data_IF_862772472659
#
_entry.id   IF_862772472659
#
_cell.length_a   1.000
_cell.length_b   1.000
_cell.length_c   1.000
_cell.angle_alpha   90.00
_cell.angle_beta   90.00
_cell.angle_gamma   90.00
#
_symmetry.space_group_name_H-M   'P 1'
#
loop_
_entity.id
_entity.type
_entity.pdbx_description
1 polymer ?
#
# COMPACT_ATOMS: atom_id res chain seq x y z
N UNK A 1 -16.39 -17.31 -17.93
CA UNK A 1 -16.17 -16.38 -18.42
C UNK A 1 -15.87 -15.74 -19.43
N UNK A 2 -16.96 -14.27 -19.43
CA UNK A 2 -16.41 -13.62 -20.51
C UNK A 2 -15.79 -12.85 -21.37
N UNK A 3 -14.65 -13.19 -22.03
CA UNK A 3 -14.09 -12.34 -22.53
C UNK A 3 -14.34 -11.50 -23.43
N UNK A 4 -13.74 -10.44 -23.16
CA UNK A 4 -14.15 -8.79 -23.95
C UNK A 4 -12.56 -8.54 -24.36
N UNK A 5 -12.49 -7.88 -25.71
CA UNK A 5 -11.36 -7.62 -26.19
C UNK A 5 -10.98 -6.61 -26.21
N UNK A 6 -9.77 -5.59 -25.72
CA UNK A 6 -9.34 -4.77 -25.82
C UNK A 6 -8.77 -3.87 -26.73
N UNK A 7 -8.76 -2.54 -27.50
CA UNK A 7 -8.23 -2.51 -28.15
C UNK A 7 -6.99 -1.12 -27.54
N UNK A 8 -6.06 -0.62 -27.66
CA UNK A 8 -5.35 -0.50 -27.07
C UNK A 8 -4.27 0.29 -27.59
N UNK A 9 -3.91 1.64 -28.55
CA UNK A 9 -2.91 2.17 -28.68
C UNK A 9 -1.90 2.21 -27.83
N UNK A 10 -0.21 1.93 -28.27
CA UNK A 10 1.01 1.16 -26.82
C UNK A 10 2.19 1.55 -27.83
N UNK A 11 3.26 2.07 -27.19
CA UNK A 11 4.29 2.27 -27.91
C UNK A 11 5.10 1.17 -28.08
N UNK A 12 5.70 1.18 -29.32
CA UNK A 12 6.64 -0.18 -29.78
C UNK A 12 6.95 -0.99 -28.46
N UNK A 13 7.86 0.22 -28.03
CA UNK A 13 9.05 -0.34 -26.79
C UNK A 13 8.06 -1.08 -25.57
N UNK A 14 6.69 -0.64 -25.16
CA UNK A 14 5.96 -1.05 -24.40
C UNK A 14 5.67 -2.41 -24.92
N UNK A 15 5.40 -2.36 -25.93
CA UNK A 15 4.96 -4.21 -27.02
C UNK A 15 5.96 -5.32 -26.77
N UNK A 16 7.00 -4.49 -26.53
CA UNK A 16 8.57 -5.41 -26.89
C UNK A 16 8.71 -5.80 -25.42
N UNK A 17 8.97 -4.62 -24.44
CA UNK A 17 8.76 -5.24 -22.97
C UNK A 17 7.50 -6.46 -22.54
N UNK A 18 6.14 -6.58 -23.54
CA UNK A 18 5.11 -7.53 -23.04
C UNK A 18 5.76 -8.51 -23.77
N UNK A 19 6.61 -8.25 -24.76
CA UNK A 19 6.72 -9.57 -25.55
C UNK A 19 7.59 -10.54 -24.93
N UNK A 20 8.62 -10.01 -24.70
CA UNK A 20 9.97 -10.66 -23.68
C UNK A 20 9.46 -11.54 -22.25
N UNK A 21 8.43 -10.55 -21.80
CA UNK A 21 8.23 -10.73 -20.16
C UNK A 21 7.05 -12.08 -20.72
N UNK A 22 6.31 -11.96 -21.53
CA UNK A 22 5.47 -13.50 -22.41
C UNK A 22 6.54 -14.54 -22.45
N UNK A 23 7.51 -14.18 -22.57
CA UNK A 23 8.55 -15.08 -23.04
C UNK A 23 9.41 -16.21 -22.24
N UNK A 24 9.88 -15.09 -21.49
CA UNK A 24 10.04 -15.38 -19.80
C UNK A 24 9.13 -16.27 -19.21
N UNK A 25 7.70 -15.88 -19.21
CA UNK A 25 6.82 -16.82 -18.38
C UNK A 25 6.14 -18.28 -19.09
N UNK A 26 6.67 -17.97 -20.16
CA UNK A 26 5.98 -18.81 -21.51
C UNK A 26 4.49 -19.03 -21.28
N UNK A 27 3.96 -17.57 -21.18
CA UNK A 27 2.24 -17.54 -21.64
C UNK A 27 1.78 -16.59 -22.45
N UNK A 28 0.38 -16.54 -23.31
CA UNK A 28 0.47 -15.88 -24.02
C UNK A 28 0.13 -14.56 -23.66
N UNK A 29 0.82 -13.43 -24.67
CA UNK A 29 0.51 -11.92 -24.90
C UNK A 29 -0.70 -11.49 -24.00
N UNK A 30 -1.51 -11.74 -24.09
CA UNK A 30 -3.08 -11.68 -23.46
C UNK A 30 -2.99 -11.99 -22.13
N UNK A 31 -2.46 -13.34 -21.47
CA UNK A 31 -2.55 -13.70 -20.11
C UNK A 31 -1.75 -12.73 -19.24
N UNK A 32 -0.60 -12.26 -20.00
CA UNK A 32 0.31 -11.35 -19.53
C UNK A 32 -0.04 -10.20 -19.59
N UNK A 33 -0.41 -9.12 -20.44
CA UNK A 33 -1.21 -8.31 -20.34
C UNK A 33 -2.65 -8.25 -19.22
N UNK A 34 -3.41 -9.34 -19.12
CA UNK A 34 -4.15 -9.32 -17.73
C UNK A 34 -3.71 -9.39 -16.75
N UNK A 35 -2.56 -9.96 -16.17
CA UNK A 35 -2.20 -10.35 -15.29
C UNK A 35 -1.28 -8.78 -14.77
N UNK A 36 -0.78 -8.58 -15.77
CA UNK A 36 -0.23 -7.00 -15.17
C UNK A 36 -1.26 -6.07 -15.08
N UNK A 37 -2.25 -5.96 -15.93
CA UNK A 37 -3.21 -4.56 -15.99
C UNK A 37 -3.84 -4.76 -14.24
N UNK A 38 -4.27 -6.03 -14.16
CA UNK A 38 -4.73 -6.59 -12.89
C UNK A 38 -3.60 -5.86 -11.67
N UNK A 39 -2.70 -6.19 -11.89
CA UNK A 39 -1.60 -5.91 -10.39
C UNK A 39 -1.63 -4.46 -10.48
N UNK A 40 -1.40 -3.62 -12.06
CA UNK A 40 -1.45 -1.75 -11.82
C UNK A 40 -2.87 -1.49 -11.54
N UNK A 41 -4.06 -1.98 -11.86
CA UNK A 41 -5.20 -1.77 -11.21
C UNK A 41 -5.41 -1.71 -9.96
N UNK A 42 -4.82 -3.63 -9.05
CA UNK A 42 -4.51 -3.15 -7.75
C UNK A 42 -3.62 -2.57 -6.66
N UNK A 43 -2.59 -1.95 -7.16
CA UNK A 43 -1.12 -0.90 -6.99
C UNK A 43 -2.04 0.61 -6.61
N UNK A 44 -2.88 0.57 -7.97
CA UNK A 44 -3.65 2.13 -7.68
C UNK A 44 -5.11 2.41 -7.42
N UNK A 45 -5.48 1.22 -7.53
CA UNK A 45 -6.66 0.78 -6.07
C UNK A 45 -6.29 0.88 -4.56
N UNK A 46 -5.02 0.44 -4.54
CA UNK A 46 -4.38 0.30 -3.20
C UNK A 46 -3.82 1.31 -2.63
N UNK A 47 -2.73 2.27 -3.60
CA UNK A 47 -2.34 3.57 -3.50
C UNK A 47 -3.37 4.98 -3.37
N UNK A 48 -4.75 4.75 -4.09
CA UNK A 48 -5.65 6.17 -3.14
C UNK A 48 -6.17 5.32 -2.17
N UNK A 49 -6.01 4.34 -1.52
CA UNK A 49 -6.19 4.11 0.11
C UNK A 49 -4.51 4.02 1.07
N UNK A 50 -3.63 4.57 0.35
CA UNK A 50 -2.36 4.13 0.95
C UNK A 50 -1.66 5.61 0.87
N UNK A 51 -2.13 6.52 1.15
CA UNK A 51 -1.66 7.26 1.62
C UNK A 51 -0.82 7.12 2.63
N UNK A 52 0.31 6.08 2.70
CA UNK A 52 0.73 5.11 3.50
C UNK A 52 1.82 6.10 4.07
N UNK A 53 1.15 6.10 5.58
CA UNK A 53 1.66 6.48 7.01
C UNK A 53 3.15 5.34 6.97
N UNK A 54 3.54 4.90 5.89
CA UNK A 54 4.95 4.12 5.78
C UNK A 54 6.01 5.03 5.21
N UNK A 55 6.14 6.50 4.76
CA UNK A 55 7.06 7.01 4.60
C UNK A 55 7.56 8.03 5.48
N UNK A 56 7.38 7.51 6.44
CA UNK A 56 7.60 8.07 8.42
C UNK A 56 8.83 7.58 8.28
N UNK A 57 10.25 7.89 7.80
CA UNK A 57 11.83 7.64 8.67
C UNK A 57 11.69 7.95 10.02
N UNK A 58 11.03 6.92 10.80
CA UNK A 58 11.25 6.58 12.20
C UNK A 58 12.28 6.11 12.39
N UNK A 59 13.63 6.09 12.14
CA UNK A 59 15.06 5.88 12.78
C UNK A 59 15.03 4.69 14.11
N UNK A 60 14.36 3.80 13.63
CA UNK A 60 14.01 2.31 14.80
C UNK A 60 13.83 2.92 15.67
N UNK A 61 12.85 3.86 16.37
CA UNK A 61 12.32 4.43 17.39
C UNK A 61 10.48 4.18 16.67
N UNK A 62 10.21 3.19 17.81
CA UNK A 62 8.92 2.74 17.65
C UNK A 62 8.01 3.70 19.37
N UNK A 63 7.42 4.29 18.68
CA UNK A 63 6.62 5.26 19.76
C UNK A 63 5.70 3.89 20.95
N UNK A 64 5.98 3.55 22.07
CA UNK A 64 5.15 2.23 22.40
C UNK A 64 3.88 2.84 22.40
N UNK A 65 2.63 2.76 22.06
CA UNK A 65 1.49 2.64 22.24
C UNK A 65 1.09 2.73 23.13
N UNK A 66 1.52 3.47 24.13
CA UNK A 66 1.00 3.73 25.60
C UNK A 66 -0.91 3.31 25.36
N UNK A 67 -1.35 2.63 26.30
CA UNK A 67 -3.04 2.70 26.50
C UNK A 67 -3.39 4.57 27.13
N UNK A 68 -4.39 4.75 27.01
CA UNK A 68 -4.49 5.98 27.54
C UNK A 68 -4.72 5.64 29.00
N UNK A 69 -4.60 6.59 30.09
CA UNK A 69 -4.43 6.77 31.25
C UNK A 69 -5.77 6.05 32.02
N UNK A 70 -5.87 5.33 33.06
CA UNK A 70 -6.68 5.17 33.61
C UNK A 70 -7.53 6.09 34.47
N UNK A 71 -8.94 6.01 34.53
CA UNK A 71 -8.87 7.15 35.71
C UNK A 71 -8.59 7.08 37.27
N UNK A 72 -8.22 5.78 37.74
CA UNK A 72 -7.22 5.98 38.93
C UNK A 72 -6.14 6.75 39.21
N UNK A 73 -5.27 6.44 37.55
CA UNK A 73 -4.02 6.99 37.49
C UNK A 73 -3.91 8.78 37.05
N UNK A 74 -5.31 9.05 36.07
CA UNK A 74 -5.58 10.75 36.32
C UNK A 74 -5.69 11.15 37.63
N UNK A 75 -6.70 10.84 38.84
CA UNK A 75 -6.89 10.95 39.89
C UNK A 75 -5.78 11.36 40.55
N UNK A 76 -4.11 10.44 41.00
CA UNK A 76 -3.34 10.30 41.13
C UNK A 76 -2.64 11.79 40.41
N UNK A 77 -2.24 12.03 38.97
CA UNK A 77 -1.97 12.80 38.73
C UNK A 77 -2.17 14.19 39.35
N UNK A 78 -3.75 14.32 39.60
CA UNK A 78 -4.15 15.62 39.82
C UNK A 78 -3.84 15.99 41.47
N UNK A 79 -3.80 14.87 42.01
CA UNK A 79 -3.32 15.34 43.20
C UNK A 79 -2.05 15.66 43.48
N UNK A 80 -0.99 14.50 42.95
CA UNK A 80 0.24 15.17 42.50
C UNK A 80 0.52 16.37 42.19
N UNK A 81 -0.65 17.21 41.07
CA UNK A 81 -0.39 18.64 40.38
C UNK A 81 -0.70 19.55 41.84
N UNK A 82 -1.89 18.98 42.19
CA UNK A 82 -2.25 20.15 43.30
C UNK A 82 -1.63 20.06 44.59
N UNK A 83 -0.62 19.22 44.95
CA UNK A 83 0.72 19.54 45.44
C UNK A 83 1.59 20.60 45.38
N UNK A 84 1.97 20.47 44.00
CA UNK A 84 3.14 21.18 43.64
C UNK A 84 2.42 22.85 43.18
N UNK A 85 1.49 23.36 43.64
CA UNK A 85 0.99 24.76 43.87
C UNK A 85 1.16 25.36 45.16
#
# INVERSE_FOLDING_TARGET
MTSVTLNVKISSELKEKIRLYAEEKQETLGSVTEELLTKALKIILEEDSAIEESEVDNQHTEEKRVPPLSDNEIKALRKLLKKKK
#
